data_IF_026991844727
#
_entry.id   IF_026991844727
#
_cell.length_a   1.000
_cell.length_b   1.000
_cell.length_c   1.000
_cell.angle_alpha   90.00
_cell.angle_beta   90.00
_cell.angle_gamma   90.00
#
_symmetry.space_group_name_H-M   'P 1'
#
loop_
_entity.id
_entity.type
_entity.pdbx_description
1 polymer ?
#
# COMPACT_ATOMS: atom_id res chain seq x y z
N UNK A 1 1.76 -14.32 15.72
CA UNK A 1 2.39 -12.96 15.23
C UNK A 1 3.44 -12.77 13.82
N UNK A 2 3.31 -12.00 13.73
CA UNK A 2 3.94 -11.39 12.56
C UNK A 2 5.79 -11.26 13.71
N UNK A 3 7.15 -11.35 12.49
CA UNK A 3 8.34 -10.92 12.22
C UNK A 3 8.43 -9.68 11.98
N UNK A 4 7.72 -9.22 10.93
CA UNK A 4 7.88 -8.25 10.10
C UNK A 4 6.48 -7.90 9.81
N UNK A 5 5.63 -6.80 9.96
CA UNK A 5 4.34 -5.98 9.20
C UNK A 5 4.50 -4.77 9.23
N UNK A 6 4.61 -4.35 7.88
CA UNK A 6 4.79 -2.86 7.14
C UNK A 6 3.78 -2.57 5.21
N UNK A 7 3.08 -2.34 6.01
CA UNK A 7 1.98 -1.77 4.59
C UNK A 7 1.94 -0.53 4.42
N UNK A 8 2.00 -0.45 3.18
CA UNK A 8 1.46 1.33 2.86
C UNK A 8 1.13 1.11 1.32
N UNK A 9 -0.53 1.91 1.24
CA UNK A 9 -0.75 2.21 0.16
C UNK A 9 -1.64 3.60 0.14
N UNK A 10 -1.25 4.60 -0.89
CA UNK A 10 -1.49 5.66 -0.95
C UNK A 10 -1.58 6.42 -2.49
N UNK A 11 -1.87 7.27 -2.73
CA UNK A 11 -1.54 7.94 -4.02
C UNK A 11 -2.53 9.72 -3.96
N UNK A 12 -1.83 10.13 -5.52
CA UNK A 12 -1.90 11.73 -5.77
C UNK A 12 -3.17 12.09 -4.88
N UNK A 13 -3.90 11.07 -5.28
CA UNK A 13 -5.82 11.73 -5.11
C UNK A 13 -6.38 10.93 -4.19
N UNK A 14 -6.13 10.63 -3.01
CA UNK A 14 -7.02 10.19 -1.86
C UNK A 14 -6.06 9.95 -0.69
N UNK A 15 -6.57 9.34 0.43
CA UNK A 15 -6.20 8.93 1.62
C UNK A 15 -4.62 7.88 1.52
N UNK A 16 -3.78 8.18 2.07
CA UNK A 16 -2.52 7.49 2.57
C UNK A 16 -2.63 6.29 3.70
N UNK A 17 -2.95 5.88 3.18
CA UNK A 17 -2.74 4.41 4.66
C UNK A 17 -0.85 4.01 5.16
N UNK A 18 -1.08 3.89 6.36
CA UNK A 18 0.31 3.74 6.89
C UNK A 18 0.19 2.18 7.63
N UNK A 19 0.46 1.15 7.80
CA UNK A 19 0.27 0.34 9.09
C UNK A 19 1.32 -0.72 9.30
N UNK A 20 1.77 -0.56 10.29
CA UNK A 20 3.56 -0.95 10.75
C UNK A 20 3.07 -1.91 12.18
N UNK A 21 4.00 -2.75 12.24
CA UNK A 21 3.93 -3.42 13.81
C UNK A 21 5.42 -2.87 14.26
N UNK A 22 5.48 -2.57 15.47
CA UNK A 22 6.70 -1.86 16.21
C UNK A 22 7.62 -2.85 16.23
N UNK A 23 9.12 -3.12 16.21
CA UNK A 23 9.57 -4.05 17.01
C UNK A 23 9.42 -4.49 18.39
N UNK A 24 10.03 -3.37 18.94
CA UNK A 24 9.67 -3.06 20.67
C UNK A 24 7.92 -3.61 20.93
N UNK A 25 7.26 -3.88 20.30
CA UNK A 25 5.34 -4.79 20.82
C UNK A 25 5.20 -5.31 19.69
N UNK A 26 6.11 -6.65 19.41
CA UNK A 26 5.64 -7.75 18.77
C UNK A 26 3.82 -8.02 18.58
N UNK A 27 2.73 -7.58 17.62
CA UNK A 27 1.75 -7.82 18.02
C UNK A 27 1.16 -6.91 17.62
N UNK A 28 1.51 -5.82 18.34
CA UNK A 28 0.77 -4.46 17.77
C UNK A 28 0.84 -3.78 16.08
N UNK A 29 -0.33 -3.45 15.65
CA UNK A 29 -0.36 -2.50 14.91
C UNK A 29 -0.11 -1.02 15.24
N UNK A 30 0.53 -0.12 14.82
CA UNK A 30 0.21 1.52 14.94
C UNK A 30 -0.36 1.38 13.22
N UNK A 31 -1.46 2.05 13.31
CA UNK A 31 -2.12 2.41 12.01
C UNK A 31 -1.85 4.32 11.72
N UNK A 32 -1.49 4.50 10.74
CA UNK A 32 -1.98 6.01 10.19
C UNK A 32 -2.52 6.19 8.98
N UNK A 33 -3.32 7.18 8.80
CA UNK A 33 -4.44 7.61 8.05
C UNK A 33 -3.47 9.06 7.48
N UNK A 34 -3.33 9.68 6.32
CA UNK A 34 -3.18 11.02 6.24
C UNK A 34 -4.44 11.62 4.92
N UNK A 35 -5.57 12.00 5.10
CA UNK A 35 -5.55 12.68 3.87
C UNK A 35 -5.70 14.62 4.15
N UNK A 36 -7.10 14.85 4.90
CA UNK A 36 -6.89 16.21 4.83
C UNK A 36 -6.81 16.76 6.41
N UNK A 37 -6.78 15.37 7.35
CA UNK A 37 -6.36 15.27 8.89
C UNK A 37 -5.21 14.01 8.49
N UNK A 38 -4.63 13.95 9.59
CA UNK A 38 -3.81 12.71 9.88
C UNK A 38 -4.25 12.02 11.43
N UNK A 39 -4.60 10.74 11.10
CA UNK A 39 -5.41 9.90 12.32
C UNK A 39 -4.16 9.07 12.22
N UNK A 40 -3.68 8.84 13.38
CA UNK A 40 -3.00 7.68 14.01
C UNK A 40 -3.91 6.70 15.39
N UNK A 41 -3.56 5.39 15.13
CA UNK A 41 -4.05 4.63 16.16
C UNK A 41 -3.44 3.25 16.41
N UNK A 42 -3.35 2.97 17.37
CA UNK A 42 -3.36 1.36 18.01
C UNK A 42 -3.96 0.40 17.76
N UNK A 43 -3.53 -0.64 17.37
CA UNK A 43 -4.48 -1.61 17.35
C UNK A 43 -3.46 -3.14 17.87
N UNK A 44 -4.56 -3.65 19.05
CA UNK A 44 -3.80 -4.83 19.24
C UNK A 44 -4.23 -6.01 18.90
N UNK A 45 -4.17 -6.96 17.71
CA UNK A 45 -5.53 -7.98 16.89
C UNK A 45 -4.92 -8.97 17.78
N UNK A 46 -5.92 -9.77 18.37
CA UNK A 46 -5.55 -10.74 19.08
C UNK A 46 -5.04 -11.99 18.05
N UNK A 47 -4.84 -13.60 18.80
CA UNK A 47 -3.92 -14.33 18.64
C UNK A 47 -5.22 -15.02 17.10
N UNK A 48 -6.40 -15.38 17.83
CA UNK A 48 -7.28 -15.92 16.44
C UNK A 48 -7.47 -14.65 15.21
N UNK A 49 -7.25 -13.49 15.15
CA UNK A 49 -7.18 -12.60 14.38
C UNK A 49 -6.07 -12.81 13.28
N UNK A 50 -5.20 -12.45 14.27
CA UNK A 50 -3.68 -13.25 13.41
C UNK A 50 -3.73 -14.14 12.95
N UNK A 51 -4.25 -15.42 13.20
CA UNK A 51 -4.74 -16.14 12.89
C UNK A 51 -5.40 -16.94 11.19
N UNK A 52 -6.97 -15.75 11.62
CA UNK A 52 -7.83 -15.97 10.35
C UNK A 52 -6.68 -14.86 8.91
N UNK A 53 -6.02 -13.74 9.42
CA UNK A 53 -5.40 -12.87 8.82
C UNK A 53 -4.63 -14.08 7.54
N UNK A 54 -3.65 -14.92 8.64
CA UNK A 54 -2.33 -15.37 7.75
C UNK A 54 -3.33 -16.24 7.03
N UNK A 55 -4.61 -17.40 7.31
CA UNK A 55 -5.22 -18.53 6.63
C UNK A 55 -5.49 -17.60 5.31
N UNK A 56 -6.29 -16.23 5.76
CA UNK A 56 -6.83 -15.15 4.16
C UNK A 56 -5.63 -15.23 2.99
N UNK A 57 -4.71 -14.47 3.70
CA UNK A 57 -3.05 -14.47 2.72
C UNK A 57 -2.70 -15.89 2.05
N UNK A 58 -2.87 -16.94 2.81
CA UNK A 58 -2.83 -18.02 2.39
C UNK A 58 -3.52 -19.16 1.28
N UNK A 59 -4.50 -18.62 1.08
CA UNK A 59 -5.64 -18.25 0.03
C UNK A 59 -5.73 -17.35 -1.37
N UNK A 60 -5.19 -15.97 -0.85
CA UNK A 60 -4.83 -14.99 -1.75
C UNK A 60 -3.36 -15.20 -2.83
N UNK A 61 -2.59 -16.39 -2.32
CA UNK A 61 -1.73 -16.52 -2.65
C UNK A 61 -0.51 -15.40 -2.55
N UNK A 62 -0.77 -14.36 -1.45
CA UNK A 62 0.23 -13.40 -1.09
C UNK A 62 2.02 -13.71 -1.21
N UNK A 63 2.39 -14.81 -0.65
CA UNK A 63 3.37 -15.29 -0.59
C UNK A 63 4.22 -15.42 -2.02
N UNK A 64 3.19 -15.60 -3.18
CA UNK A 64 3.91 -15.94 -4.98
C UNK A 64 3.76 -14.46 -5.36
N UNK A 65 2.93 -13.45 -5.24
CA UNK A 65 3.00 -12.01 -5.58
C UNK A 65 4.45 -11.81 -5.95
N UNK A 66 4.91 -11.65 -7.21
CA UNK A 66 6.05 -10.82 -7.59
C UNK A 66 6.36 -9.76 -7.02
N UNK A 67 7.85 -9.15 -6.89
CA UNK A 67 8.38 -8.38 -6.35
C UNK A 67 7.59 -6.82 -6.68
N UNK A 68 7.51 -7.20 -7.98
CA UNK A 68 7.14 -5.41 -8.82
C UNK A 68 6.00 -5.98 -9.69
N UNK A 69 5.23 -4.89 -9.75
CA UNK A 69 4.20 -4.25 -10.48
C UNK A 69 3.78 -2.91 -11.01
N UNK A 70 4.36 -2.54 -12.04
CA UNK A 70 4.30 -1.31 -12.96
C UNK A 70 3.25 -1.25 -13.98
N UNK A 71 3.12 -0.08 -13.78
CA UNK A 71 1.85 0.25 -15.14
C UNK A 71 2.27 1.75 -15.08
N UNK A 72 2.54 2.46 -16.34
CA UNK A 72 3.14 3.91 -16.26
C UNK A 72 1.91 4.51 -17.02
N UNK A 73 1.41 5.33 -15.79
CA UNK A 73 0.27 6.29 -15.87
C UNK A 73 1.06 7.49 -14.55
N UNK A 74 0.68 8.67 -15.04
CA UNK A 74 1.22 10.16 -15.03
C UNK A 74 1.37 10.40 -13.09
N UNK A 75 -0.15 9.93 -12.81
CA UNK A 75 -0.26 10.24 -11.42
C UNK A 75 -0.89 8.42 -11.00
N UNK A 76 -1.25 8.56 -9.38
CA UNK A 76 -2.37 7.30 -9.47
C UNK A 76 -1.77 6.96 -7.61
N UNK A 77 -1.60 5.25 -7.52
CA UNK A 77 -1.66 4.73 -6.52
C UNK A 77 -0.44 3.91 -6.35
N UNK A 78 0.19 4.01 -5.33
CA UNK A 78 1.32 3.63 -4.78
C UNK A 78 0.90 2.56 -4.03
N UNK A 79 1.94 1.19 -3.68
CA UNK A 79 1.43 0.17 -2.64
C UNK A 79 2.70 -0.24 -1.99
N UNK A 80 3.11 -0.69 -0.89
CA UNK A 80 3.73 -1.89 -0.95
C UNK A 80 3.46 -2.81 0.73
N UNK A 81 3.92 -4.22 0.55
CA UNK A 81 3.39 -4.89 1.40
C UNK A 81 4.58 -5.64 1.88
N UNK A 82 5.23 -5.38 2.99
CA UNK A 82 6.36 -5.88 3.63
C UNK A 82 6.01 -7.20 4.63
N UNK A 83 6.11 -8.34 4.45
CA UNK A 83 5.64 -9.11 5.19
C UNK A 83 6.32 -10.49 5.97
N UNK A 84 6.31 -10.87 6.95
CA UNK A 84 7.41 -11.67 7.62
C UNK A 84 6.79 -12.41 8.88
N UNK A 85 6.61 -14.07 8.43
CA UNK A 85 5.90 -14.91 9.83
C UNK A 85 7.05 -15.00 10.71
N UNK A 86 6.56 -16.01 11.72
CA UNK A 86 7.57 -16.66 12.40
C UNK A 86 8.08 -17.84 12.10
N UNK A 87 7.54 -18.58 11.58
CA UNK A 87 7.80 -19.56 10.60
C UNK A 87 8.73 -19.44 9.50
N UNK A 88 8.67 -17.84 9.12
CA UNK A 88 9.97 -17.59 8.03
C UNK A 88 9.41 -17.73 6.35
N UNK A 89 7.99 -17.62 6.15
CA UNK A 89 7.52 -17.59 5.69
C UNK A 89 7.32 -15.71 5.03
N UNK A 90 7.76 -15.56 3.99
CA UNK A 90 7.54 -13.79 3.53
C UNK A 90 7.38 -13.40 2.46
N UNK A 91 6.69 -11.91 2.22
CA UNK A 91 6.63 -11.47 1.42
C UNK A 91 7.11 -9.60 1.08
N UNK A 92 7.99 -9.63 0.34
CA UNK A 92 8.23 -8.00 -0.21
C UNK A 92 7.72 -7.78 -1.86
N UNK A 93 6.81 -7.14 -1.85
CA UNK A 93 5.91 -6.81 -3.17
C UNK A 93 5.36 -5.45 -2.92
N UNK A 94 5.75 -4.47 -4.17
CA UNK A 94 5.15 -3.10 -4.74
C UNK A 94 4.66 -2.70 -5.49
N UNK A 95 4.38 -1.98 -5.90
CA UNK A 95 4.03 -1.41 -7.19
C UNK A 95 3.43 -0.26 -7.14
N UNK A 96 3.04 0.50 -8.52
CA UNK A 96 2.57 1.79 -9.09
C UNK A 96 1.57 1.72 -10.12
N UNK A 97 0.39 1.75 -9.38
CA UNK A 97 -0.85 1.62 -10.60
C UNK A 97 -1.22 0.43 -11.10
N UNK A 98 -0.46 -0.71 -10.83
CA UNK A 98 -0.83 -2.32 -10.79
C UNK A 98 -0.83 -3.42 -10.05
N UNK A 99 -1.56 -4.38 -9.85
CA UNK A 99 -2.08 -4.96 -8.31
C UNK A 99 -2.15 -6.42 -8.42
N UNK A 100 -1.15 -6.92 -7.85
CA UNK A 100 -1.46 -8.49 -8.07
C UNK A 100 -3.05 -9.16 -8.25
N UNK A 101 -2.98 -10.18 -9.00
CA UNK A 101 -1.95 -11.53 -9.40
C UNK A 101 -1.60 -11.20 -10.40
N UNK A 102 -2.22 -10.38 -11.31
CA UNK A 102 -2.20 -10.32 -12.92
C UNK A 102 -1.38 -9.28 -13.43
N UNK A 103 -1.50 -7.95 -12.76
CA UNK A 103 -0.79 -6.74 -13.43
C UNK A 103 -1.09 -6.48 -14.06
N UNK A 104 -2.33 -6.65 -14.59
CA UNK A 104 -2.54 -6.29 -15.95
C UNK A 104 -3.77 -5.30 -16.79
N UNK A 105 -3.90 -4.27 -15.20
CA UNK A 105 -4.88 -2.78 -15.61
C UNK A 105 -4.62 -2.54 -14.18
N UNK A 106 -5.61 -1.20 -14.35
CA UNK A 106 -5.07 0.15 -13.13
C UNK A 106 -6.33 -0.27 -12.15
N UNK A 107 -7.19 -1.16 -12.82
CA UNK A 107 -8.41 -1.68 -11.39
C UNK A 107 -7.69 -2.70 -10.71
N UNK A 108 -7.75 -2.83 -9.69
CA UNK A 108 -7.39 -3.55 -8.59
C UNK A 108 -8.34 -4.88 -8.55
N UNK A 109 -8.03 -6.16 -9.37
CA UNK A 109 -9.20 -6.99 -8.98
C UNK A 109 -8.70 -8.09 -8.77
N UNK A 110 -9.51 -8.70 -7.73
CA UNK A 110 -9.22 -10.36 -7.54
C UNK A 110 -8.37 -10.01 -5.84
N UNK A 111 -7.35 -10.81 -6.09
CA UNK A 111 -6.73 -11.16 -4.61
C UNK A 111 -6.37 -9.93 -3.71
N UNK A 112 -5.91 -8.36 -4.86
CA UNK A 112 -5.61 -7.33 -4.10
C UNK A 112 -6.50 -6.77 -3.08
N UNK A 113 -8.22 -6.63 -3.55
CA UNK A 113 -9.05 -6.18 -3.18
C UNK A 113 -9.22 -6.72 -1.94
N UNK A 114 -9.73 -8.14 -1.98
CA UNK A 114 -9.53 -9.12 -0.75
C UNK A 114 -8.56 -8.96 0.33
N UNK A 115 -6.78 -8.53 -0.52
CA UNK A 115 -6.12 -8.56 0.85
C UNK A 115 -6.56 -7.08 1.51
N UNK A 116 -6.71 -6.04 0.80
CA UNK A 116 -6.80 -4.76 1.73
C UNK A 116 -8.15 -5.65 2.66
N UNK A 117 -9.28 -5.82 2.44
CA UNK A 117 -10.54 -6.51 2.94
C UNK A 117 -9.97 -6.97 4.29
N UNK A 118 -9.06 -8.06 4.47
CA UNK A 118 -8.53 -9.00 5.12
C UNK A 118 -7.60 -8.13 5.82
N UNK A 119 -7.13 -7.05 5.89
CA UNK A 119 -6.37 -6.30 6.95
C UNK A 119 -7.19 -4.64 7.35
N UNK A 120 -8.27 -4.59 7.02
CA UNK A 120 -9.22 -4.04 7.30
C UNK A 120 -9.69 -4.49 8.67
N UNK A 121 -10.10 -6.37 8.65
CA UNK A 121 -10.41 -7.15 9.52
C UNK A 121 -9.57 -7.60 10.42
N UNK A 122 -7.98 -7.24 10.48
CA UNK A 122 -7.21 -7.53 11.27
C UNK A 122 -6.74 -5.89 12.44
N UNK A 123 -7.21 -4.80 11.46
CA UNK A 123 -6.84 -3.94 12.20
C UNK A 123 -8.88 -2.92 12.95
N UNK A 124 -9.42 -3.77 13.13
CA UNK A 124 -10.96 -3.83 13.82
C UNK A 124 -11.66 -3.14 13.34
N UNK A 125 -11.95 -3.20 11.93
CA UNK A 125 -12.49 -2.47 10.92
C UNK A 125 -12.16 -0.67 10.59
N UNK A 126 -10.73 -0.58 10.63
CA UNK A 126 -10.40 0.88 10.22
C UNK A 126 -10.16 0.76 8.78
N UNK A 127 -10.55 1.95 7.99
CA UNK A 127 -10.27 1.53 6.76
C UNK A 127 -9.09 1.78 6.42
N UNK A 128 -8.82 0.85 5.07
CA UNK A 128 -7.40 0.97 4.89
C UNK A 128 -7.75 -0.37 2.95
N UNK A 129 -7.37 1.28 2.17
CA UNK A 129 -7.33 0.59 0.72
C UNK A 129 -8.86 1.45 0.16
N UNK A 130 -8.72 0.94 -1.36
CA UNK A 130 -10.16 0.75 -2.12
C UNK A 130 -11.85 1.13 -1.05
N UNK A 131 -12.24 1.68 -1.13
CA UNK A 131 -13.50 2.05 -0.26
C UNK A 131 -14.83 0.67 -1.10
N UNK A 132 -14.69 0.86 -2.23
CA UNK A 132 -15.28 0.21 -3.65
C UNK A 132 -14.49 0.65 -4.44
N UNK A 133 -14.39 -0.69 -4.92
CA UNK A 133 -13.55 -0.58 -6.62
C UNK A 133 -14.37 0.21 -7.81
N UNK A 134 -15.49 -0.32 -7.33
CA UNK A 134 -15.91 1.00 -8.66
C UNK A 134 -16.22 2.35 -8.21
N UNK A 135 -16.23 2.97 -7.11
CA UNK A 135 -16.30 4.60 -7.24
C UNK A 135 -15.42 4.88 -6.80
N UNK A 136 -13.99 4.58 -6.90
CA UNK A 136 -12.86 4.88 -6.63
C UNK A 136 -12.19 5.09 -7.62
N UNK A 137 -12.68 3.80 -9.17
CA UNK A 137 -12.19 3.75 -9.78
C UNK A 137 -13.25 4.98 -11.40
N UNK A 138 -14.32 5.25 -10.81
CA UNK A 138 -15.23 5.76 -11.54
C UNK A 138 -14.52 7.59 -11.65
N UNK A 139 -14.16 7.87 -9.87
CA UNK A 139 -13.27 9.13 -9.55
C UNK A 139 -11.80 9.56 -10.32
N UNK A 140 -11.50 8.33 -10.19
CA UNK A 140 -10.07 8.23 -11.27
C UNK A 140 -10.20 8.13 -12.79
N UNK A 141 -10.89 7.36 -13.28
CA UNK A 141 -11.31 7.35 -14.97
C UNK A 141 -11.71 8.90 -15.61
N UNK A 142 -12.71 9.16 -14.53
CA UNK A 142 -13.21 10.57 -14.95
C UNK A 142 -12.14 11.97 -14.99
N UNK A 143 -11.08 11.79 -14.57
CA UNK A 143 -9.80 12.31 -14.90
C UNK A 143 -8.72 11.88 -15.79
N UNK A 144 -9.57 11.31 -16.59
CA UNK A 144 -8.45 10.80 -17.88
C UNK A 144 -8.83 11.68 -18.76
N UNK A 145 -7.75 12.77 -19.18
CA UNK A 145 -7.66 13.99 -20.59
C UNK A 145 -7.17 12.95 -21.40
N UNK A 146 -7.66 13.32 -22.26
CA UNK A 146 -7.41 12.64 -23.74
C UNK A 146 -6.31 13.22 -24.38
N UNK A 147 -5.14 12.26 -25.24
CA UNK A 147 -3.89 13.13 -25.37
C UNK A 147 -3.33 13.91 -26.96
N UNK A 148 -4.25 15.41 -26.56
CA UNK A 148 -3.99 16.49 -27.25
C UNK A 148 -3.43 17.72 -26.73
N UNK A 149 -3.16 17.64 -25.33
CA UNK A 149 -2.60 18.73 -24.63
C UNK A 149 -1.43 18.52 -24.20
N UNK A 150 -0.35 18.40 -25.09
CA UNK A 150 1.00 18.31 -24.37
C UNK A 150 1.42 19.75 -24.69
N UNK A 151 2.04 20.24 -23.76
CA UNK A 151 3.43 21.64 -24.41
C UNK A 151 3.81 22.59 -23.03
N UNK A 152 4.29 23.36 -22.37
CA UNK A 152 5.25 22.58 -21.50
C UNK A 152 5.14 23.60 -20.83
N UNK A 153 5.27 23.25 -19.07
CA UNK A 153 5.64 24.19 -18.01
C UNK A 153 6.10 23.11 -17.03
N UNK A 154 7.60 23.08 -16.81
CA UNK A 154 7.68 21.97 -15.99
C UNK A 154 7.43 22.01 -14.34
N UNK A 155 6.98 21.13 -13.67
CA UNK A 155 7.25 20.77 -12.64
C UNK A 155 7.24 19.12 -12.19
N UNK A 156 8.51 19.15 -12.10
CA UNK A 156 8.93 18.23 -10.75
C UNK A 156 8.07 16.81 -9.91
N UNK A 157 7.72 15.80 -10.76
CA UNK A 157 6.97 15.01 -10.06
C UNK A 157 7.86 14.15 -9.32
N UNK A 158 7.74 13.80 -7.62
CA UNK A 158 7.55 13.52 -6.76
C UNK A 158 8.35 11.97 -7.02
N UNK A 159 9.49 11.08 -7.41
CA UNK A 159 9.99 10.40 -7.48
C UNK A 159 9.82 9.80 -5.67
N UNK A 160 8.79 8.51 -5.09
CA UNK A 160 9.12 7.78 -4.14
C UNK A 160 10.34 7.00 -3.98
N UNK A 161 11.48 7.01 -3.65
CA UNK A 161 12.74 6.49 -3.76
C UNK A 161 12.36 5.37 -2.25
N UNK A 162 11.96 4.18 -1.96
CA UNK A 162 12.34 3.35 -1.28
C UNK A 162 13.71 3.53 -0.99
N UNK A 163 14.46 4.06 0.00
CA UNK A 163 15.52 3.42 0.62
C UNK A 163 15.76 2.05 1.63
N UNK A 164 16.53 0.72 1.13
CA UNK A 164 16.37 0.09 2.01
C UNK A 164 17.43 -0.11 3.49
N UNK A 165 17.80 1.12 3.57
CA UNK A 165 18.54 1.35 4.62
C UNK A 165 18.28 2.20 6.04
N UNK A 166 18.33 1.45 7.05
CA UNK A 166 17.69 2.50 7.97
C UNK A 166 16.47 1.80 8.82
N UNK A 167 15.98 0.81 9.10
CA UNK A 167 15.35 -0.24 10.06
C UNK A 167 14.81 0.78 10.97
N UNK A 168 13.66 1.69 10.92
CA UNK A 168 13.19 1.42 11.98
C UNK A 168 11.82 2.46 11.48
N UNK A 169 10.79 2.03 11.15
CA UNK A 169 9.59 2.44 10.63
C UNK A 169 9.77 3.04 9.23
N UNK A 170 9.40 1.91 7.83
CA UNK A 170 9.52 3.02 7.00
C UNK A 170 8.76 4.14 6.38
N UNK A 171 9.51 4.92 6.82
CA UNK A 171 9.60 6.44 6.31
C UNK A 171 9.46 6.53 5.01
N UNK A 172 8.35 7.07 4.16
CA UNK A 172 7.98 7.07 2.86
C UNK A 172 9.00 8.83 3.11
N UNK A 173 9.75 9.10 2.06
CA UNK A 173 10.56 9.84 2.16
C UNK A 173 10.25 10.88 1.08
N UNK A 174 9.79 12.02 0.87
CA UNK A 174 9.53 12.66 -0.26
C UNK A 174 10.98 13.00 -0.81
N UNK A 175 11.65 12.62 -1.45
CA UNK A 175 12.88 13.16 -1.58
C UNK A 175 12.63 14.25 -3.30
N UNK A 176 12.68 15.54 -2.78
CA UNK A 176 12.93 16.34 -3.36
C UNK A 176 14.12 16.65 -4.55
N UNK A 177 13.67 16.01 -5.62
CA UNK A 177 14.99 16.48 -6.64
C UNK A 177 15.39 17.56 -6.66
N UNK A 178 16.06 18.42 -5.93
CA UNK A 178 16.64 19.84 -6.23
C UNK A 178 18.18 19.51 -7.21
N UNK A 179 17.96 19.11 -8.29
CA UNK A 179 18.67 19.28 -9.54
C UNK A 179 19.88 20.62 -9.21
N UNK A 180 20.71 20.91 -8.49
CA UNK A 180 21.42 22.11 -8.71
C UNK A 180 21.33 23.07 -10.03
N UNK A 181 21.52 24.26 -9.71
CA UNK A 181 22.25 25.71 -10.40
C UNK A 181 22.66 26.36 -9.16
#
# INVERSE_FOLDING_TARGET
MPRRFALFLGGYTGPCWQVVSPRRFPGELRYEMRQEEEVTRRVVPSTEEWHAFWADLDRLGVWKWRREYFLPLLDGTQWSVKLRTQDGRWCHSFGSNAFPPHGEGPEPCGAFPSFCGSVRRLLGGLPFGFRDVAEDLADSARRFIPEKERHPRGNEGALYVYEDEEWDAGSLRLLWNRRNR
#
